data_IF_198209319570
#
_entry.id   IF_198209319570
#
_cell.length_a   1.000
_cell.length_b   1.000
_cell.length_c   1.000
_cell.angle_alpha   90.00
_cell.angle_beta   90.00
_cell.angle_gamma   90.00
#
_symmetry.space_group_name_H-M   'P 1'
#
loop_
_entity.id
_entity.type
_entity.pdbx_description
1 polymer ?
#
# COMPACT_ATOMS: atom_id res chain seq x y z
N UNK A 1 27.06 -12.40 -22.54
CA UNK A 1 25.63 -11.92 -22.51
C UNK A 1 24.83 -13.03 -22.04
N UNK A 2 24.27 -12.89 -20.72
CA UNK A 2 23.47 -13.87 -19.91
C UNK A 2 21.79 -13.30 -20.18
N UNK A 3 20.88 -13.54 -21.12
CA UNK A 3 19.27 -13.17 -20.90
C UNK A 3 19.29 -13.66 -19.81
N UNK A 4 18.88 -13.32 -18.52
CA UNK A 4 17.96 -13.61 -17.43
C UNK A 4 16.83 -14.07 -17.74
N UNK A 5 16.16 -14.97 -17.59
CA UNK A 5 14.86 -15.30 -17.88
C UNK A 5 13.87 -14.95 -17.05
N UNK A 6 12.93 -13.74 -17.16
CA UNK A 6 12.57 -12.46 -16.52
C UNK A 6 11.62 -13.57 -16.05
N UNK A 7 11.34 -13.70 -14.66
CA UNK A 7 10.68 -14.66 -13.75
C UNK A 7 8.99 -14.27 -14.38
N UNK A 8 7.89 -14.80 -14.87
CA UNK A 8 6.79 -13.98 -14.78
C UNK A 8 6.63 -14.34 -13.86
N UNK A 9 5.86 -12.88 -13.24
CA UNK A 9 5.73 -12.95 -11.86
C UNK A 9 4.27 -13.70 -11.86
N UNK A 10 3.67 -13.65 -10.56
CA UNK A 10 2.68 -14.37 -10.35
C UNK A 10 1.25 -13.49 -10.38
N UNK A 11 0.39 -14.52 -10.85
CA UNK A 11 -1.32 -13.64 -10.80
C UNK A 11 -1.52 -13.05 -9.03
N UNK A 12 -0.83 -13.42 -8.18
CA UNK A 12 -1.52 -12.65 -6.57
C UNK A 12 -0.09 -11.08 -6.31
N UNK A 13 1.14 -12.14 -7.07
CA UNK A 13 2.48 -11.00 -6.56
C UNK A 13 2.20 -9.94 -7.62
N UNK A 14 1.81 -9.77 -8.60
CA UNK A 14 0.95 -8.76 -9.71
C UNK A 14 -0.07 -7.95 -9.29
N UNK A 15 -0.95 -8.40 -8.00
CA UNK A 15 -1.74 -8.11 -7.75
C UNK A 15 -1.52 -7.32 -6.41
N UNK A 16 -0.40 -7.56 -5.79
CA UNK A 16 -0.15 -6.95 -4.40
C UNK A 16 0.99 -6.05 -4.64
N UNK A 17 1.59 -6.08 -5.81
CA UNK A 17 2.14 -4.90 -6.13
C UNK A 17 1.41 -3.68 -7.26
N UNK A 18 0.11 -4.10 -7.88
CA UNK A 18 -0.65 -2.70 -8.14
C UNK A 18 -1.13 -2.06 -6.82
N UNK A 19 -1.60 -2.79 -5.57
CA UNK A 19 -2.06 -2.20 -4.23
C UNK A 19 -0.86 -1.39 -3.43
N UNK A 20 0.39 -2.21 -3.55
CA UNK A 20 1.20 -1.07 -3.37
C UNK A 20 1.67 -0.17 -4.01
N UNK A 21 1.49 -0.20 -5.33
CA UNK A 21 2.14 1.11 -6.60
C UNK A 21 0.57 2.46 -6.06
N UNK A 22 -0.65 1.90 -5.93
CA UNK A 22 -1.70 2.72 -5.77
C UNK A 22 -2.09 3.11 -4.32
N UNK A 23 -1.19 2.54 -3.40
CA UNK A 23 -1.21 2.78 -2.22
C UNK A 23 -0.07 4.32 -1.58
N UNK A 24 0.85 4.14 -2.61
CA UNK A 24 2.17 4.99 -2.94
C UNK A 24 1.75 6.25 -3.13
N UNK A 25 0.87 6.21 -4.15
CA UNK A 25 0.23 7.57 -5.64
C UNK A 25 -0.89 7.64 -4.41
N UNK A 26 -1.47 6.96 -3.36
CA UNK A 26 -2.68 7.72 -2.69
C UNK A 26 -2.25 8.36 -1.31
N UNK A 27 -1.05 7.56 -0.70
CA UNK A 27 -0.31 8.61 0.64
C UNK A 27 -0.15 10.00 -0.24
N UNK A 28 0.32 10.46 -1.38
CA UNK A 28 1.07 11.76 -1.80
C UNK A 28 -0.23 12.49 -2.13
N UNK A 29 -1.28 12.25 -2.74
CA UNK A 29 -2.20 12.84 -3.34
C UNK A 29 -3.78 12.46 -2.84
N UNK A 30 -4.78 13.51 -3.25
CA UNK A 30 -6.10 13.21 -2.57
C UNK A 30 -6.68 12.22 -4.21
N UNK A 31 -7.22 11.26 -3.88
CA UNK A 31 -7.47 10.12 -4.52
C UNK A 31 -8.20 10.25 -6.03
N UNK A 32 -8.86 11.49 -5.85
CA UNK A 32 -8.97 12.36 -6.40
C UNK A 32 -8.21 12.54 -8.20
N UNK A 33 -7.49 13.00 -7.63
CA UNK A 33 -5.73 13.20 -8.14
C UNK A 33 -5.08 11.94 -9.13
N UNK A 34 -5.33 11.04 -8.48
CA UNK A 34 -4.34 9.70 -9.23
C UNK A 34 -5.29 8.60 -9.93
N UNK A 35 -4.91 9.30 -11.37
CA UNK A 35 -5.76 8.32 -12.71
C UNK A 35 -5.00 6.41 -12.42
N UNK A 36 -5.97 5.59 -13.50
CA UNK A 36 -5.52 4.43 -13.08
C UNK A 36 -4.45 4.24 -14.71
N UNK A 37 -4.10 5.50 -15.09
CA UNK A 37 -2.95 5.21 -15.92
C UNK A 37 -1.77 5.90 -15.93
N UNK A 38 -1.88 6.65 -14.24
CA UNK A 38 -0.75 6.77 -13.70
C UNK A 38 -0.09 5.36 -12.56
N UNK A 39 -1.39 4.62 -12.35
CA UNK A 39 -1.40 4.13 -11.44
C UNK A 39 -0.33 2.77 -12.75
N UNK A 40 -1.07 2.16 -13.70
CA UNK A 40 -0.19 1.21 -14.34
C UNK A 40 0.80 1.76 -15.07
N UNK A 41 1.75 2.68 -15.29
CA UNK A 41 2.66 3.68 -16.03
C UNK A 41 3.62 3.34 -14.81
N UNK A 42 2.97 3.67 -13.29
CA UNK A 42 4.15 3.53 -12.07
C UNK A 42 4.42 2.23 -11.45
N UNK A 43 3.32 1.18 -12.29
CA UNK A 43 3.36 -0.61 -11.62
C UNK A 43 4.25 -1.21 -12.86
N UNK A 44 4.08 -0.62 -14.09
CA UNK A 44 4.89 -0.84 -15.51
C UNK A 44 4.14 -1.83 -16.11
N UNK A 45 2.96 -1.32 -16.18
CA UNK A 45 1.92 -2.03 -16.96
C UNK A 45 0.81 -1.64 -17.77
N UNK A 46 -0.05 -2.56 -18.72
CA UNK A 46 -0.61 -1.31 -19.31
C UNK A 46 -2.01 -1.30 -18.44
N UNK A 47 -2.88 -0.29 -19.64
CA UNK A 47 -4.41 0.49 -18.36
C UNK A 47 -5.40 -1.41 -18.52
N UNK A 48 -5.48 -2.17 -19.67
CA UNK A 48 -6.25 -2.93 -19.18
C UNK A 48 -5.54 -4.11 -18.40
N UNK A 49 -4.58 -4.37 -18.55
CA UNK A 49 -3.61 -5.51 -17.53
C UNK A 49 -4.03 -4.72 -15.97
N UNK A 50 -4.56 -3.41 -15.14
CA UNK A 50 -4.80 -2.80 -14.13
C UNK A 50 -6.10 -3.45 -14.12
N UNK A 51 -7.12 -3.41 -15.47
CA UNK A 51 -8.84 -3.52 -14.95
C UNK A 51 -8.61 -4.97 -15.01
N UNK A 52 -7.87 -6.13 -15.52
CA UNK A 52 -8.07 -7.71 -14.88
C UNK A 52 -7.82 -8.32 -13.98
N UNK A 53 -7.29 -7.36 -13.10
CA UNK A 53 -7.52 -7.40 -11.63
C UNK A 53 -8.36 -6.50 -10.68
N UNK A 54 -8.79 -4.96 -11.17
CA UNK A 54 -9.53 -4.41 -10.49
C UNK A 54 -10.16 -3.88 -11.45
N UNK A 55 -11.94 -4.24 -11.18
CA UNK A 55 -12.89 -3.90 -12.55
C UNK A 55 -12.80 -2.08 -12.20
N UNK A 56 -12.38 -0.94 -11.06
CA UNK A 56 -12.21 0.25 -11.49
C UNK A 56 -11.50 0.66 -10.56
N UNK A 57 -10.92 2.28 -10.58
CA UNK A 57 -10.17 3.03 -9.31
C UNK A 57 -10.51 2.21 -7.84
N UNK A 58 -12.19 2.66 -7.87
CA UNK A 58 -12.71 2.25 -6.44
C UNK A 58 -12.32 0.54 -5.60
N UNK A 59 -11.87 -0.28 -6.44
CA UNK A 59 -11.80 -1.46 -5.99
C UNK A 59 -10.13 -1.23 -4.85
N UNK A 60 -9.49 -0.70 -6.21
CA UNK A 60 -7.95 -0.61 -6.04
C UNK A 60 -7.62 0.46 -4.97
N UNK A 61 -8.56 1.06 -4.67
CA UNK A 61 -8.46 1.95 -3.75
C UNK A 61 -8.75 1.48 -2.45
N UNK A 62 -9.97 0.74 -2.08
CA UNK A 62 -9.98 -0.19 -1.13
C UNK A 62 -9.39 -0.98 -0.55
N UNK A 63 -8.76 -1.91 -1.66
CA UNK A 63 -7.17 -2.83 -1.41
C UNK A 63 -6.30 -2.28 -0.82
N UNK A 64 -5.89 -1.23 -1.15
CA UNK A 64 -5.01 0.04 -0.84
C UNK A 64 -5.03 0.14 0.34
N UNK A 65 -6.22 0.92 0.66
CA UNK A 65 -6.61 1.15 1.76
C UNK A 65 -7.00 0.13 3.26
N UNK A 66 -7.39 -1.06 2.52
CA UNK A 66 -7.54 -2.58 3.59
C UNK A 66 -6.25 -2.64 4.08
N UNK A 67 -4.46 -2.78 2.89
CA UNK A 67 -3.20 -2.75 2.89
C UNK A 67 -2.86 -1.89 4.68
N UNK A 68 -3.11 -0.69 4.20
CA UNK A 68 -2.86 0.22 5.33
C UNK A 68 -3.56 -0.02 6.38
N UNK A 69 -4.88 -0.47 6.96
CA UNK A 69 -5.49 -0.33 7.72
C UNK A 69 -4.55 -1.60 8.34
N UNK A 70 -4.69 -2.78 8.00
CA UNK A 70 -4.12 -3.90 8.04
C UNK A 70 -2.79 -3.75 8.98
N UNK A 71 -1.71 -2.77 8.09
CA UNK A 71 -0.22 -2.43 8.74
C UNK A 71 -0.76 -1.51 10.07
N UNK A 72 -1.69 -0.65 9.95
CA UNK A 72 -1.82 0.16 11.10
C UNK A 72 -2.48 -0.70 12.51
N UNK A 73 -3.01 -1.68 12.06
CA UNK A 73 -3.40 -2.33 13.04
C UNK A 73 -2.44 -3.68 13.74
N UNK A 74 -1.96 -3.98 13.16
CA UNK A 74 -0.37 -4.75 13.51
C UNK A 74 0.70 -3.77 13.89
N UNK A 75 0.50 -2.48 13.93
CA UNK A 75 1.39 -1.20 14.99
C UNK A 75 1.18 -1.35 16.10
N UNK A 76 -0.30 -1.53 16.26
CA UNK A 76 -1.08 -1.51 17.55
C UNK A 76 -0.86 -2.84 18.44
N UNK A 77 -0.13 -3.54 18.40
CA UNK A 77 0.18 -4.74 18.69
C UNK A 77 1.31 -4.85 19.80
N UNK A 78 0.88 -4.91 20.81
CA UNK A 78 2.04 -4.19 21.84
C UNK A 78 2.27 -4.95 23.08
N UNK A 79 3.40 -5.94 23.54
CA UNK A 79 3.77 -6.88 24.77
C UNK A 79 3.04 -6.26 25.74
N UNK A 80 2.48 -7.09 26.53
CA UNK A 80 1.57 -6.86 28.05
C UNK A 80 2.39 -6.69 28.98
N UNK A 81 3.78 -5.97 28.55
CA UNK A 81 4.92 -5.88 29.82
C UNK A 81 5.96 -4.38 30.22
N UNK A 82 6.06 -4.28 31.40
CA UNK A 82 6.68 -2.82 31.75
C UNK A 82 4.82 -1.70 32.03
N UNK A 83 5.78 -0.56 32.21
CA UNK A 83 4.65 0.34 32.56
C UNK A 83 3.61 0.56 31.51
N UNK A 84 2.37 0.87 31.94
CA UNK A 84 1.11 1.56 31.05
C UNK A 84 1.74 3.11 30.33
N UNK A 85 2.02 3.73 30.90
CA UNK A 85 2.84 4.72 30.43
C UNK A 85 4.02 4.62 29.05
N UNK A 86 4.82 3.95 29.18
CA UNK A 86 5.87 3.44 28.36
C UNK A 86 5.75 2.50 27.03
N UNK A 87 4.08 1.81 27.10
CA UNK A 87 4.06 1.21 26.07
C UNK A 87 2.98 1.91 25.21
N UNK A 88 1.88 2.74 25.84
CA UNK A 88 1.47 3.37 25.32
C UNK A 88 2.36 4.69 24.25
N UNK A 89 3.28 5.42 24.80
CA UNK A 89 4.80 6.36 24.01
C UNK A 89 4.94 5.13 23.15
N UNK A 90 5.30 3.67 22.93
CA UNK A 90 5.73 2.86 21.86
C UNK A 90 4.54 2.86 21.13
N UNK A 91 3.39 2.72 21.30
CA UNK A 91 2.22 2.39 20.11
C UNK A 91 1.75 3.64 19.95
N UNK A 92 2.16 4.79 20.28
CA UNK A 92 2.01 6.69 19.96
C UNK A 92 2.71 6.48 18.72
N UNK A 93 4.08 6.37 19.32
CA UNK A 93 5.56 6.55 18.38
C UNK A 93 5.42 6.02 16.89
N UNK A 94 4.79 4.49 17.05
CA UNK A 94 4.46 3.50 15.62
C UNK A 94 3.26 4.39 14.99
N UNK A 95 2.17 4.50 16.18
CA UNK A 95 1.10 5.72 15.18
C UNK A 95 1.51 6.74 14.41
N UNK A 96 2.19 7.56 14.95
CA UNK A 96 3.18 8.97 14.36
C UNK A 96 3.43 8.57 13.13
N UNK A 97 4.47 7.61 13.34
CA UNK A 97 5.73 7.04 12.18
C UNK A 97 4.56 6.39 10.81
N UNK A 98 3.63 6.07 11.05
CA UNK A 98 2.25 5.53 10.03
C UNK A 98 1.68 6.96 9.19
N UNK A 99 1.80 7.95 10.55
CA UNK A 99 0.46 9.08 10.07
C UNK A 99 1.59 9.66 8.78
N UNK A 100 3.04 9.89 9.04
CA UNK A 100 4.10 10.03 8.49
C UNK A 100 4.35 9.69 7.22
N UNK A 101 4.35 8.54 6.93
CA UNK A 101 4.44 7.76 5.91
C UNK A 101 3.45 7.86 4.67
N UNK A 102 2.20 7.72 5.50
CA UNK A 102 0.36 7.48 4.91
C UNK A 102 -0.12 9.27 4.76
N UNK A 103 0.25 10.52 5.50
CA UNK A 103 -0.53 11.62 5.48
C UNK A 103 -0.33 11.97 3.95
N UNK A 104 -0.59 13.20 3.72
CA UNK A 104 -1.01 14.04 2.27
C UNK A 104 0.04 15.36 3.27
N UNK A 105 1.23 15.04 2.56
CA UNK A 105 2.40 16.17 3.14
C UNK A 105 1.85 17.45 3.48
#
# INVERSE_FOLDING_TARGET
>A
MTTGVRRRMGVEERRQQLIGVALELFSQRSPDDVSIDEIASAAGISRPLVYHYFPGKLSLYEAALKRAADDLAGRFVEPREGPLGVRLLRVMRRFFDFVDEHGPG
#
